data_IF_040996267015
#
_entry.id   IF_040996267015
#
_cell.length_a   1.000
_cell.length_b   1.000
_cell.length_c   1.000
_cell.angle_alpha   90.00
_cell.angle_beta   90.00
_cell.angle_gamma   90.00
#
_symmetry.space_group_name_H-M   'P 1'
#
loop_
_entity.id
_entity.type
_entity.pdbx_description
1 polymer ?
#
# COMPACT_ATOMS: atom_id res chain seq x y z
N UNK A 1 16.38 -10.84 -4.11
CA UNK A 1 15.37 -11.40 -2.67
C UNK A 1 15.61 -9.98 -2.21
N UNK A 2 14.43 -9.51 -1.52
CA UNK A 2 14.36 -8.39 -0.37
C UNK A 2 14.60 -9.06 0.91
N UNK A 3 15.36 -8.19 1.35
CA UNK A 3 15.92 -9.01 2.55
C UNK A 3 14.82 -9.21 3.62
N UNK A 4 14.42 -9.81 4.29
CA UNK A 4 12.72 -9.43 5.22
C UNK A 4 13.83 -8.96 6.54
N UNK A 5 13.13 -8.07 7.27
CA UNK A 5 13.91 -7.54 8.13
C UNK A 5 13.52 -8.93 9.43
N UNK A 6 14.57 -8.84 10.44
CA UNK A 6 14.29 -10.05 10.99
C UNK A 6 13.52 -9.38 12.76
N UNK A 7 13.65 -8.43 12.75
CA UNK A 7 12.87 -7.72 13.65
C UNK A 7 12.52 -6.36 13.08
N UNK A 8 11.79 -5.74 12.54
CA UNK A 8 11.32 -4.34 12.07
C UNK A 8 11.08 -3.40 13.78
N UNK A 9 11.42 -2.17 13.73
CA UNK A 9 11.34 -1.28 14.76
C UNK A 9 10.50 -0.25 14.54
N UNK A 10 9.25 -0.11 15.17
CA UNK A 10 7.92 0.64 14.76
C UNK A 10 7.98 2.09 16.31
N UNK A 11 7.75 3.17 15.46
CA UNK A 11 6.86 4.44 16.65
C UNK A 11 6.17 3.96 16.40
N UNK A 12 4.90 4.20 17.18
CA UNK A 12 3.58 4.64 17.70
C UNK A 12 3.23 5.88 17.64
N UNK A 13 2.54 6.67 17.08
CA UNK A 13 1.63 8.04 16.82
C UNK A 13 0.76 7.90 17.02
N UNK A 14 0.11 8.55 18.40
CA UNK A 14 -1.55 8.66 18.55
C UNK A 14 -1.99 9.90 19.26
N UNK A 15 -2.81 10.37 18.74
CA UNK A 15 -4.02 11.14 20.20
C UNK A 15 -4.15 11.12 21.12
N UNK A 16 -3.65 11.52 22.60
CA UNK A 16 -3.59 11.25 23.73
C UNK A 16 -5.10 11.52 23.85
N UNK A 17 -5.98 10.38 24.02
CA UNK A 17 -7.33 10.69 24.53
C UNK A 17 -7.59 9.92 25.99
N UNK A 18 -8.84 9.72 26.24
CA UNK A 18 -9.31 8.79 27.24
C UNK A 18 -8.55 7.87 27.90
N UNK A 19 -8.64 7.42 29.34
CA UNK A 19 -7.49 6.29 29.59
C UNK A 19 -7.93 5.30 28.65
N UNK A 20 -9.02 4.61 28.85
CA UNK A 20 -9.53 3.14 28.20
C UNK A 20 -9.04 3.20 26.05
N UNK A 21 -8.79 4.44 25.97
CA UNK A 21 -8.27 4.60 24.11
C UNK A 21 -6.78 4.38 24.76
N UNK A 22 -6.40 5.17 25.68
CA UNK A 22 -4.68 5.07 25.91
C UNK A 22 -4.43 2.84 25.93
N UNK A 23 -5.26 2.46 27.31
CA UNK A 23 -5.00 1.32 27.17
C UNK A 23 -5.28 0.19 25.95
N UNK A 24 -6.19 0.52 24.86
CA UNK A 24 -6.67 -0.25 23.88
C UNK A 24 -4.95 0.57 23.01
N UNK A 25 -4.71 1.50 22.63
CA UNK A 25 -3.28 1.27 22.35
C UNK A 25 -2.33 0.63 22.60
N UNK A 26 -2.28 0.32 23.91
CA UNK A 26 -1.04 -0.12 24.57
C UNK A 26 -1.01 -1.63 24.59
N UNK A 27 -2.47 -2.74 25.03
CA UNK A 27 -2.90 -3.94 24.06
C UNK A 27 -2.13 -3.75 22.90
N UNK A 28 -2.92 -3.26 21.94
CA UNK A 28 -2.04 -2.76 20.00
C UNK A 28 -0.66 -3.06 20.16
N UNK A 29 -0.13 -1.95 21.08
CA UNK A 29 1.44 -2.28 20.78
C UNK A 29 1.92 -3.82 21.43
N UNK A 30 1.77 -4.29 22.48
CA UNK A 30 1.83 -5.32 23.27
C UNK A 30 1.55 -6.69 21.90
N UNK A 31 0.72 -6.86 20.94
CA UNK A 31 0.10 -7.71 20.57
C UNK A 31 1.45 -7.51 18.91
N UNK A 32 1.71 -6.44 18.80
CA UNK A 32 2.73 -6.33 18.01
C UNK A 32 3.96 -6.38 18.46
N UNK A 33 4.18 -6.83 19.86
CA UNK A 33 5.70 -6.69 20.51
C UNK A 33 5.72 -8.50 20.39
N UNK A 34 4.65 -9.23 20.68
CA UNK A 34 4.22 -10.72 20.97
C UNK A 34 4.54 -10.95 19.29
N UNK A 35 4.05 -10.04 18.51
CA UNK A 35 4.63 -10.69 16.83
C UNK A 35 5.78 -10.56 16.35
N UNK A 36 7.25 -10.16 17.50
CA UNK A 36 8.40 -9.44 17.47
C UNK A 36 8.94 -8.64 16.80
N UNK A 37 7.84 -7.76 16.77
CA UNK A 37 8.04 -6.32 16.08
C UNK A 37 8.73 -5.34 17.68
N UNK A 38 9.93 -4.71 17.21
CA UNK A 38 10.23 -3.54 18.29
C UNK A 38 9.15 -2.23 18.42
N UNK A 39 8.30 -2.18 19.45
CA UNK A 39 7.50 -0.95 19.38
C UNK A 39 8.37 0.30 20.68
N UNK A 40 8.59 1.17 20.13
CA UNK A 40 8.76 2.33 20.72
C UNK A 40 7.61 3.39 21.00
N UNK A 41 6.65 3.19 22.36
CA UNK A 41 5.73 4.33 22.62
C UNK A 41 5.76 4.75 23.85
N UNK A 42 5.62 6.16 23.55
CA UNK A 42 5.44 7.31 24.65
C UNK A 42 5.09 6.38 26.44
N UNK A 43 4.32 6.09 26.13
CA UNK A 43 3.32 5.31 27.79
C UNK A 43 4.77 4.53 28.22
N UNK A 44 5.61 4.14 27.81
CA UNK A 44 6.51 3.26 27.98
C UNK A 44 8.16 3.88 28.19
N UNK A 45 8.20 4.86 27.42
CA UNK A 45 9.58 5.86 26.64
C UNK A 45 9.40 7.38 27.66
N UNK A 46 8.25 7.51 27.68
CA UNK A 46 8.85 9.26 28.45
C UNK A 46 8.61 8.64 29.79
N UNK A 47 9.33 9.71 30.52
CA UNK A 47 9.18 10.31 31.57
C UNK A 47 8.62 11.51 32.23
N UNK A 48 8.27 11.78 33.77
CA UNK A 48 7.95 12.96 33.75
C UNK A 48 9.37 14.29 33.68
N UNK A 49 9.43 15.46 32.77
CA UNK A 49 10.67 15.99 32.56
C UNK A 49 10.78 15.83 31.10
N UNK A 50 10.60 14.91 30.42
CA UNK A 50 10.83 14.73 29.14
C UNK A 50 9.93 15.49 28.23
N UNK A 51 10.50 16.06 26.95
CA UNK A 51 9.79 16.80 26.22
C UNK A 51 9.14 15.76 25.31
N UNK A 52 8.03 15.85 25.30
CA UNK A 52 7.29 15.20 24.26
C UNK A 52 7.07 15.46 22.59
N UNK A 53 7.45 16.59 22.21
CA UNK A 53 7.63 17.01 20.82
C UNK A 53 9.05 16.57 20.41
N UNK A 54 9.95 16.48 21.22
CA UNK A 54 11.12 16.45 21.02
C UNK A 54 11.57 14.81 20.94
N UNK A 55 11.07 14.09 21.83
CA UNK A 55 11.06 12.50 21.56
C UNK A 55 10.14 12.08 20.44
N UNK A 56 8.80 12.91 19.86
CA UNK A 56 8.58 12.52 19.17
C UNK A 56 8.95 12.55 17.52
N UNK A 57 9.70 14.22 17.59
CA UNK A 57 11.01 14.22 16.25
C UNK A 57 11.72 13.31 16.34
N UNK A 58 12.19 13.11 17.18
CA UNK A 58 13.67 11.99 17.24
C UNK A 58 12.82 10.71 16.90
N UNK A 59 12.38 10.40 17.50
CA UNK A 59 11.55 8.89 16.50
C UNK A 59 11.21 9.04 15.53
N UNK A 60 10.55 10.19 14.86
CA UNK A 60 10.57 10.45 13.66
C UNK A 60 11.75 9.67 12.31
N UNK A 61 12.52 10.80 12.43
CA UNK A 61 13.59 11.11 11.94
C UNK A 61 14.84 9.89 12.35
N UNK A 62 14.46 8.98 13.50
CA UNK A 62 15.88 8.11 13.68
C UNK A 62 15.19 7.01 12.36
N UNK A 63 16.58 7.00 11.93
CA UNK A 63 17.03 5.79 10.77
C UNK A 63 16.63 4.26 11.18
N UNK A 64 16.68 4.13 12.42
CA UNK A 64 16.53 2.63 12.65
C UNK A 64 15.28 2.28 13.26
N UNK A 65 14.31 3.17 13.37
CA UNK A 65 12.53 3.15 13.51
C UNK A 65 11.95 2.70 11.15
N UNK A 66 11.93 1.65 11.45
CA UNK A 66 11.43 1.14 9.78
C UNK A 66 10.35 2.33 9.38
N UNK A 67 9.21 1.65 10.29
CA UNK A 67 7.44 2.59 10.27
C UNK A 67 7.29 3.32 11.41
N UNK A 68 6.37 4.37 11.02
CA UNK A 68 5.62 5.13 11.77
C UNK A 68 4.07 4.83 11.49
N UNK A 69 3.51 4.16 12.65
CA UNK A 69 2.07 3.56 12.78
C UNK A 69 1.49 4.85 13.47
N UNK A 70 0.61 5.60 12.27
CA UNK A 70 -0.24 6.97 13.03
C UNK A 70 -1.61 6.56 13.08
N UNK A 71 -1.67 5.66 14.51
CA UNK A 71 -3.62 5.75 15.29
C UNK A 71 -4.08 6.73 14.74
N UNK A 72 -5.33 6.77 14.08
CA UNK A 72 -6.19 8.33 13.22
C UNK A 72 -7.23 7.30 14.15
N UNK A 73 -7.84 8.49 14.83
CA UNK A 73 -9.10 8.40 15.69
C UNK A 73 -9.89 10.44 15.24
N UNK A 74 -10.77 10.54 15.59
CA UNK A 74 -11.28 11.52 15.17
C UNK A 74 -10.59 13.03 15.95
N UNK A 75 -10.13 12.55 17.18
CA UNK A 75 -9.23 13.44 17.92
C UNK A 75 -8.37 13.74 17.46
N UNK A 76 -7.17 12.71 17.02
CA UNK A 76 -6.32 13.26 16.06
C UNK A 76 -6.72 13.76 14.80
N UNK A 77 -7.54 13.28 14.11
CA UNK A 77 -7.41 14.34 13.01
C UNK A 77 -8.04 15.94 13.25
N UNK A 78 -8.43 15.91 14.27
CA UNK A 78 -8.97 17.35 14.56
C UNK A 78 -7.28 17.79 15.41
N UNK A 79 -6.94 17.67 15.43
CA UNK A 79 -5.65 18.44 16.54
C UNK A 79 -4.75 18.27 15.50
N UNK A 80 -4.56 17.31 14.43
CA UNK A 80 -3.87 17.24 13.16
C UNK A 80 -4.14 18.82 12.49
N UNK A 81 -5.43 19.02 12.25
CA UNK A 81 -6.38 19.93 11.03
C UNK A 81 -6.24 21.14 11.47
N UNK A 82 -5.74 21.57 13.36
CA UNK A 82 -5.96 22.85 14.06
C UNK A 82 -4.39 22.99 13.76
N UNK A 83 -3.42 22.34 13.58
CA UNK A 83 -2.12 22.76 14.21
C UNK A 83 -1.32 23.62 12.75
N UNK A 84 -2.11 24.00 11.62
CA UNK A 84 -1.36 25.13 10.62
C UNK A 84 -1.24 26.18 11.51
N UNK A 85 -1.21 26.54 12.42
CA UNK A 85 -0.75 27.50 13.30
C UNK A 85 0.06 27.48 14.50
N UNK A 86 1.00 26.61 14.31
CA UNK A 86 2.18 26.18 15.54
C UNK A 86 1.69 26.29 16.93
N UNK A 87 0.39 26.55 17.57
CA UNK A 87 0.05 26.55 18.76
C UNK A 87 -0.76 25.01 19.35
N UNK A 88 -0.13 24.16 20.23
CA UNK A 88 -0.60 22.82 20.67
C UNK A 88 0.20 21.93 21.22
N UNK A 89 1.22 22.21 22.13
CA UNK A 89 2.10 21.17 22.61
C UNK A 89 2.03 19.88 23.36
N UNK A 90 0.88 19.29 23.04
CA UNK A 90 0.19 18.12 24.27
C UNK A 90 0.30 17.14 23.15
N UNK A 91 0.39 16.59 21.76
CA UNK A 91 0.05 15.34 21.45
C UNK A 91 1.06 15.15 20.55
N UNK A 92 1.70 13.74 20.63
CA UNK A 92 3.12 12.46 19.96
C UNK A 92 2.12 12.83 17.85
N UNK A 93 1.15 14.47 17.72
CA UNK A 93 0.83 13.98 16.63
C UNK A 93 1.61 14.64 15.63
N UNK A 94 1.78 14.17 14.54
CA UNK A 94 2.72 14.10 13.70
C UNK A 94 2.48 15.56 12.69
N UNK A 95 3.48 16.52 12.56
CA UNK A 95 2.79 17.72 11.65
C UNK A 95 2.86 17.79 10.14
N UNK A 96 2.36 18.18 9.22
CA UNK A 96 2.82 18.34 8.19
C UNK A 96 4.57 19.02 7.92
N UNK A 97 4.78 19.44 8.83
CA UNK A 97 6.15 19.60 8.75
C UNK A 97 7.29 18.95 8.62
N UNK A 98 6.88 17.79 9.66
CA UNK A 98 7.92 16.13 10.01
C UNK A 98 7.63 15.40 8.91
N UNK A 99 5.85 15.47 9.07
CA UNK A 99 5.35 14.26 7.46
C UNK A 99 6.68 14.94 6.57
N UNK A 100 6.81 15.87 5.70
CA UNK A 100 7.79 15.94 4.89
C UNK A 100 8.92 16.12 5.06
N UNK A 101 9.61 16.28 5.75
CA UNK A 101 11.14 15.71 6.45
C UNK A 101 11.60 14.55 6.05
N UNK A 102 10.47 13.37 5.84
CA UNK A 102 11.28 11.91 5.92
C UNK A 102 10.24 11.10 4.67
N UNK A 103 10.37 10.51 4.05
CA UNK A 103 10.73 9.64 3.39
C UNK A 103 8.91 9.36 3.83
N UNK A 104 8.25 9.08 2.50
CA UNK A 104 6.70 8.94 3.38
C UNK A 104 5.92 7.61 2.83
N UNK A 105 7.06 7.14 2.73
CA UNK A 105 6.46 5.36 2.88
C UNK A 105 7.01 4.65 3.91
N UNK A 106 7.64 5.96 5.01
CA UNK A 106 7.70 5.43 6.80
C UNK A 106 6.66 5.58 7.50
N UNK A 107 5.91 6.10 6.88
CA UNK A 107 4.57 6.16 7.59
C UNK A 107 3.12 5.58 7.22
N UNK A 108 2.59 4.73 8.33
CA UNK A 108 1.26 3.83 7.48
C UNK A 108 0.25 4.33 8.81
N UNK A 109 -0.61 4.73 7.95
CA UNK A 109 -1.83 5.34 8.58
C UNK A 109 -2.71 4.18 8.66
N UNK A 110 -3.14 4.05 10.26
CA UNK A 110 -4.28 2.92 10.64
C UNK A 110 -4.90 3.26 11.35
N UNK A 111 -6.51 3.25 10.72
CA UNK A 111 -7.91 3.69 11.12
C UNK A 111 -7.67 2.90 12.53
N UNK A 112 -8.00 3.43 13.80
CA UNK A 112 -8.37 2.90 14.86
C UNK A 112 -9.53 3.11 15.53
N UNK A 113 -9.99 4.17 15.59
CA UNK A 113 -11.58 4.55 15.97
C UNK A 113 -12.08 5.52 14.58
N UNK A 114 -13.33 5.49 14.37
CA UNK A 114 -14.25 6.20 13.14
C UNK A 114 -14.82 7.52 14.39
N UNK A 115 -15.28 7.87 13.40
CA UNK A 115 -16.58 8.67 13.41
C UNK A 115 -17.80 8.18 13.74
N UNK A 116 -18.44 9.28 14.51
CA UNK A 116 -20.53 8.49 15.30
C UNK A 116 -21.08 8.09 14.00
N UNK A 117 -20.72 9.23 13.03
CA UNK A 117 -21.46 8.32 11.31
C UNK A 117 -20.57 7.26 10.56
N UNK A 118 -19.56 7.02 11.30
CA UNK A 118 -18.65 5.64 10.32
C UNK A 118 -18.23 6.00 9.88
N UNK A 119 -17.77 7.51 9.47
CA UNK A 119 -16.39 7.99 8.32
C UNK A 119 -15.33 7.88 8.81
N UNK A 120 -14.66 8.04 8.03
CA UNK A 120 -12.90 7.50 8.53
C UNK A 120 -12.33 9.39 9.04
N UNK A 121 -11.66 8.89 10.02
CA UNK A 121 -11.39 10.14 10.57
C UNK A 121 -9.93 10.07 9.75
N UNK A 122 -9.42 11.09 9.11
CA UNK A 122 -8.04 11.43 8.00
C UNK A 122 -7.68 13.13 8.48
N UNK A 123 -6.67 12.93 8.55
CA UNK A 123 -6.21 14.58 8.53
C UNK A 123 -5.58 14.74 6.81
N UNK A 124 -5.69 16.17 6.66
CA UNK A 124 -5.87 16.45 5.49
C UNK A 124 -4.88 16.31 4.52
N UNK A 125 -3.30 16.16 5.38
CA UNK A 125 -2.15 15.95 4.32
C UNK A 125 -2.42 14.17 4.64
N UNK A 126 -2.97 13.73 5.07
CA UNK A 126 -2.98 12.05 5.04
C UNK A 126 -4.08 11.55 3.70
N UNK A 127 -5.04 12.49 3.14
CA UNK A 127 -6.11 12.11 2.71
C UNK A 127 -6.06 11.03 1.44
N UNK A 128 -5.23 11.19 0.62
CA UNK A 128 -4.47 10.52 -0.19
C UNK A 128 -4.04 9.27 -0.03
N UNK A 129 -3.43 8.98 1.28
CA UNK A 129 -2.43 7.79 1.43
C UNK A 129 -3.04 6.52 1.68
N UNK A 130 -2.71 5.25 1.40
CA UNK A 130 -3.46 4.03 2.02
C UNK A 130 -3.43 3.80 3.27
N UNK A 131 -4.13 2.80 3.75
CA UNK A 131 -4.35 2.86 5.02
C UNK A 131 -4.78 1.51 5.57
N UNK A 132 -4.68 1.24 7.15
CA UNK A 132 -5.01 -0.22 7.50
C UNK A 132 -6.28 0.14 8.33
N UNK A 133 -7.32 -0.80 8.11
CA UNK A 133 -8.81 -0.08 8.65
C UNK A 133 -8.66 -1.31 9.95
N UNK A 134 -8.30 -1.31 11.22
CA UNK A 134 -8.70 -1.93 12.50
C UNK A 134 -9.76 -1.23 13.26
N UNK A 135 -10.60 -0.64 12.65
CA UNK A 135 -11.67 -0.17 13.05
C UNK A 135 -13.12 -0.73 13.24
N UNK A 136 -12.82 -2.33 12.77
CA UNK A 136 -13.99 -2.66 12.37
C UNK A 136 -13.62 -4.07 12.79
N UNK A 137 -14.53 -4.81 13.88
CA UNK A 137 -14.00 -5.74 14.31
C UNK A 137 -14.26 -7.21 13.33
N UNK A 138 -14.87 -7.30 12.66
CA UNK A 138 -15.07 -8.43 11.72
C UNK A 138 -14.18 -8.37 10.49
N UNK A 139 -13.35 -7.18 10.50
CA UNK A 139 -11.85 -6.91 9.11
C UNK A 139 -10.62 -6.40 10.68
N UNK A 140 -10.61 -7.05 11.42
CA UNK A 140 -9.74 -6.89 12.23
C UNK A 140 -8.35 -7.60 12.50
N UNK A 141 -8.83 -8.66 12.28
CA UNK A 141 -7.89 -9.97 12.56
C UNK A 141 -6.61 -10.19 10.81
N UNK A 142 -8.06 -9.82 9.95
CA UNK A 142 -7.41 -9.63 8.06
C UNK A 142 -6.61 -8.59 8.14
N UNK A 143 -7.04 -7.39 8.73
CA UNK A 143 -6.05 -5.86 8.27
C UNK A 143 -4.95 -5.62 9.17
N UNK A 144 -5.31 -6.33 10.52
CA UNK A 144 -3.64 -6.90 11.30
C UNK A 144 -2.38 -7.69 10.83
N UNK A 145 -3.21 -8.89 10.44
CA UNK A 145 -1.99 -9.59 9.51
C UNK A 145 -1.51 -8.32 8.29
N UNK A 146 -2.38 -7.82 7.41
CA UNK A 146 -1.80 -7.19 6.50
C UNK A 146 -0.47 -5.95 6.85
N UNK A 147 -0.93 -5.82 7.94
CA UNK A 147 0.01 -4.62 9.09
C UNK A 147 1.19 -5.36 8.85
N UNK A 148 0.95 -6.54 9.76
CA UNK A 148 2.25 -7.16 10.30
C UNK A 148 3.33 -7.76 9.40
N UNK A 149 2.72 -8.36 7.87
CA UNK A 149 3.41 -8.33 6.96
C UNK A 149 4.04 -7.12 5.82
N UNK A 150 2.97 -5.92 5.93
CA UNK A 150 3.76 -4.95 5.45
C UNK A 150 4.78 -4.54 6.47
N UNK A 151 5.21 -4.67 7.59
CA UNK A 151 6.47 -4.22 8.83
C UNK A 151 7.39 -5.31 8.53
N UNK A 152 7.69 -6.10 8.37
CA UNK A 152 8.12 -7.25 7.99
C UNK A 152 8.83 -7.16 6.22
N UNK A 153 8.07 -6.45 6.02
CA UNK A 153 8.53 -6.07 4.12
C UNK A 153 7.91 -6.95 3.28
N UNK A 154 6.87 -8.31 3.34
CA UNK A 154 6.60 -9.25 3.54
C UNK A 154 5.60 -8.53 1.85
N UNK A 155 5.47 -9.01 0.73
CA UNK A 155 4.54 -8.53 -0.11
C UNK A 155 3.24 -9.51 0.09
N UNK A 156 2.35 -8.93 0.07
CA UNK A 156 1.27 -9.59 -0.02
C UNK A 156 0.19 -10.02 -1.52
N UNK A 157 0.71 -9.41 -2.28
CA UNK A 157 0.65 -9.58 -3.82
C UNK A 157 1.79 -9.77 -4.53
N UNK A 158 2.32 -10.58 -4.69
CA UNK A 158 3.60 -10.73 -5.68
C UNK A 158 3.25 -10.36 -7.09
N UNK A 159 3.96 -9.72 -7.32
CA UNK A 159 4.32 -8.63 -8.95
C UNK A 159 5.12 -10.20 -9.19
N UNK A 160 4.55 -10.98 -10.36
CA UNK A 160 4.75 -11.82 -11.58
C UNK A 160 6.53 -11.36 -12.04
N UNK A 161 7.22 -12.14 -12.22
CA UNK A 161 8.57 -12.48 -12.79
C UNK A 161 8.13 -11.40 -14.55
N UNK A 162 8.75 -10.19 -14.59
CA UNK A 162 8.97 -10.28 -16.09
C UNK A 162 9.35 -10.31 -17.48
N UNK A 163 8.10 -11.06 -18.13
CA UNK A 163 8.15 -11.84 -19.07
C UNK A 163 9.82 -11.51 -20.25
N UNK A 164 9.97 -12.36 -21.17
CA UNK A 164 10.95 -12.27 -21.91
C UNK A 164 10.10 -11.28 -22.96
N UNK A 165 11.14 -10.06 -23.24
CA UNK A 165 11.00 -9.16 -24.57
C UNK A 165 10.22 -10.11 -25.77
N UNK A 166 9.21 -9.62 -26.50
CA UNK A 166 8.30 -10.52 -27.26
C UNK A 166 9.66 -10.72 -28.94
N UNK A 167 9.51 -11.31 -29.04
CA UNK A 167 10.41 -11.66 -30.34
C UNK A 167 10.17 -10.53 -31.85
N UNK A 168 8.45 -10.78 -31.68
CA UNK A 168 8.03 -9.45 -32.77
C UNK A 168 8.74 -8.07 -32.69
N UNK A 169 8.88 -7.92 -31.70
CA UNK A 169 9.73 -6.57 -31.34
C UNK A 169 11.49 -6.71 -32.15
N UNK A 170 12.13 -7.45 -32.37
CA UNK A 170 13.11 -7.64 -33.61
C UNK A 170 12.59 -7.47 -34.59
N UNK A 171 11.75 -8.05 -35.35
CA UNK A 171 11.14 -8.06 -36.38
C UNK A 171 10.64 -7.07 -37.20
N UNK A 172 10.69 -6.49 -38.47
CA UNK A 172 10.25 -5.81 -39.20
C UNK A 172 8.64 -5.62 -39.75
N UNK A 173 8.00 -6.99 -39.65
CA UNK A 173 7.11 -7.22 -39.79
C UNK A 173 6.25 -6.74 -39.55
N UNK A 174 4.83 -5.95 -39.88
CA UNK A 174 3.67 -5.43 -39.45
C UNK A 174 2.91 -6.50 -39.72
N UNK A 175 2.67 -7.81 -38.51
CA UNK A 175 1.89 -8.57 -37.90
C UNK A 175 0.89 -7.73 -36.94
N UNK A 176 -0.61 -8.00 -36.85
CA UNK A 176 -1.12 -7.22 -36.27
C UNK A 176 -0.74 -7.98 -34.93
N UNK A 177 -0.86 -7.62 -33.73
CA UNK A 177 -1.04 -8.15 -32.12
C UNK A 177 -1.82 -9.13 -32.35
N UNK A 178 -2.91 -9.81 -31.91
CA UNK A 178 -3.89 -10.14 -32.22
C UNK A 178 -3.41 -11.95 -33.12
N UNK A 179 -3.33 -11.02 -34.49
CA UNK A 179 -2.64 -11.77 -34.96
C UNK A 179 -1.18 -13.34 -34.76
N UNK A 180 -0.56 -12.81 -33.89
CA UNK A 180 0.81 -12.81 -34.05
C UNK A 180 0.44 -13.36 -32.90
N UNK A 181 -0.44 -12.54 -31.32
CA UNK A 181 -0.55 -13.72 -30.35
C UNK A 181 -1.03 -15.22 -30.29
N UNK A 182 -1.81 -14.93 -31.61
CA UNK A 182 -2.41 -16.65 -31.58
C UNK A 182 -1.47 -17.53 -32.44
N UNK A 183 -0.24 -16.76 -33.25
CA UNK A 183 0.53 -18.01 -33.74
C UNK A 183 1.56 -18.20 -32.71
N UNK A 184 1.89 -17.27 -31.86
CA UNK A 184 2.95 -17.25 -30.50
C UNK A 184 2.09 -18.48 -29.64
N UNK A 185 1.21 -18.46 -29.11
CA UNK A 185 0.67 -19.63 -28.29
C UNK A 185 0.05 -20.52 -29.13
N UNK A 186 -0.24 -20.91 -30.41
CA UNK A 186 0.20 -21.99 -30.94
C UNK A 186 1.40 -23.01 -30.89
N UNK A 187 2.42 -21.97 -30.90
CA UNK A 187 3.97 -22.68 -31.12
C UNK A 187 3.92 -23.38 -29.31
N UNK A 188 3.64 -22.87 -28.53
CA UNK A 188 4.13 -23.47 -26.82
C UNK A 188 3.10 -24.56 -26.68
N UNK A 189 3.70 -25.50 -26.57
CA UNK A 189 2.99 -26.98 -25.72
C UNK A 189 2.09 -26.79 -24.82
N UNK A 190 0.89 -26.23 -25.67
CA UNK A 190 -0.38 -26.28 -24.34
C UNK A 190 -1.33 -27.76 -24.62
N UNK A 191 -2.15 -27.90 -23.45
CA UNK A 191 -3.00 -28.98 -23.66
C UNK A 191 -3.74 -28.36 -24.97
N UNK A 192 -4.64 -29.59 -25.72
CA UNK A 192 -4.85 -29.99 -26.91
C UNK A 192 -6.36 -28.98 -27.01
N UNK A 193 -7.18 -28.74 -25.86
CA UNK A 193 -7.89 -27.83 -25.89
C UNK A 193 -7.61 -26.36 -25.87
N UNK A 194 -6.86 -25.55 -25.31
CA UNK A 194 -6.45 -24.87 -25.72
C UNK A 194 -5.67 -24.38 -26.52
N UNK A 195 -5.36 -24.78 -27.19
CA UNK A 195 -4.73 -25.11 -29.23
C UNK A 195 -6.14 -24.87 -29.85
N UNK A 196 -7.29 -25.94 -29.86
CA UNK A 196 -8.24 -25.52 -30.73
C UNK A 196 -8.88 -23.96 -30.52
N UNK A 197 -9.10 -23.30 -29.43
CA UNK A 197 -9.43 -22.25 -29.01
C UNK A 197 -8.37 -21.17 -29.37
N UNK A 198 -7.25 -21.25 -29.36
CA UNK A 198 -6.30 -20.34 -29.49
C UNK A 198 -6.26 -20.33 -31.11
N UNK A 199 -6.34 -21.93 -31.79
CA UNK A 199 -6.15 -21.66 -33.46
C UNK A 199 -7.30 -20.80 -34.15
N UNK A 200 -8.52 -21.55 -33.33
CA UNK A 200 -9.70 -20.94 -34.00
C UNK A 200 -9.93 -18.92 -33.79
N UNK A 201 -9.33 -18.83 -32.94
CA UNK A 201 -9.29 -17.25 -32.84
C UNK A 201 -7.94 -16.68 -33.26
N UNK A 202 -7.03 -17.07 -33.59
CA UNK A 202 -6.15 -17.04 -35.08
C UNK A 202 -6.41 -17.09 -36.68
N UNK A 203 -7.36 -17.95 -36.81
CA UNK A 203 -8.17 -17.84 -37.87
C UNK A 203 -9.02 -17.04 -38.39
N UNK A 204 -9.91 -16.32 -37.16
CA UNK A 204 -10.74 -15.21 -37.14
C UNK A 204 -9.88 -14.25 -37.10
N UNK A 205 -9.16 -13.89 -36.43
CA UNK A 205 -8.37 -12.60 -36.37
C UNK A 205 -7.44 -12.52 -38.20
N UNK A 206 -7.13 -13.27 -39.08
CA UNK A 206 -6.47 -14.09 -40.11
C UNK A 206 -7.99 -13.21 -41.08
N UNK A 207 -8.91 -14.09 -40.99
CA UNK A 207 -9.90 -13.83 -41.97
C UNK A 207 -10.34 -12.37 -41.26
N UNK A 208 -10.66 -11.74 -40.49
CA UNK A 208 -11.14 -10.21 -40.27
C UNK A 208 -10.21 -9.62 -40.92
N UNK A 209 -8.51 -9.80 -40.85
CA UNK A 209 -7.59 -8.99 -41.82
C UNK A 209 -7.68 -9.15 -43.21
N UNK A 210 -8.19 -9.96 -43.99
CA UNK A 210 -8.28 -10.61 -45.18
C UNK A 210 -9.75 -9.71 -45.64
N UNK A 211 -11.02 -10.05 -45.16
CA UNK A 211 -12.04 -8.92 -45.37
C UNK A 211 -11.95 -7.36 -45.63
N UNK A 212 -10.95 -6.70 -44.20
CA UNK A 212 -10.68 -5.29 -44.51
C UNK A 212 -10.11 -5.08 -45.07
N UNK A 213 -8.42 -5.87 -45.37
CA UNK A 213 -7.64 -5.08 -46.75
C UNK A 213 -8.60 -5.46 -48.07
N UNK A 214 -9.27 -6.60 -48.73
CA UNK A 214 -10.14 -6.23 -49.77
C UNK A 214 -11.07 -5.70 -49.67
N UNK A 215 -11.41 -4.51 -48.46
CA UNK A 215 -12.40 -3.91 -48.42
C UNK A 215 -11.54 -2.37 -49.06
N UNK A 216 -10.37 -2.40 -48.40
CA UNK A 216 -9.63 -1.46 -48.12
C UNK A 216 -9.05 -0.97 -50.18
N UNK A 217 -8.73 -2.13 -50.60
CA UNK A 217 -8.61 -2.03 -52.01
C UNK A 217 -9.96 -1.73 -52.97
N UNK A 218 -10.92 -1.92 -52.67
CA UNK A 218 -12.22 -2.21 -52.99
C UNK A 218 -12.78 -0.10 -53.33
N UNK A 219 -12.44 0.46 -51.64
CA UNK A 219 -12.61 1.61 -51.73
C UNK A 219 -11.34 2.79 -52.67
N UNK A 220 -10.60 2.52 -52.45
CA UNK A 220 -9.14 2.80 -53.08
C UNK A 220 -9.41 2.40 -54.46
N UNK A 221 -9.92 2.38 -55.20
CA UNK A 221 -10.02 2.19 -56.60
C UNK A 221 -9.12 1.82 -57.39
N UNK A 222 -8.43 0.35 -57.22
CA UNK A 222 -7.49 -0.70 -58.01
C UNK A 222 -8.13 -1.37 -58.38
#
# INVERSE_FOLDING_TARGET
MKSTIEHPKVFISYAWGTENYRLKVRSFATDLIENGIDVLLDQWSLKEGNDTYAFMEQSVTDPTITNVLILLDPIYEKKANERHGGVGTETQIISPEIYNKVKQEKFLPVIFERRENGEIPKPQYLKTMLHFDLSQEEKYDLEYQRLVKRLYGIEIIEKPELGKKPSWLEESSIIPTKTRTGYECLKQQKSDNVKKDEYRNFLFAVKEKIVNFSKDELENGV
#
